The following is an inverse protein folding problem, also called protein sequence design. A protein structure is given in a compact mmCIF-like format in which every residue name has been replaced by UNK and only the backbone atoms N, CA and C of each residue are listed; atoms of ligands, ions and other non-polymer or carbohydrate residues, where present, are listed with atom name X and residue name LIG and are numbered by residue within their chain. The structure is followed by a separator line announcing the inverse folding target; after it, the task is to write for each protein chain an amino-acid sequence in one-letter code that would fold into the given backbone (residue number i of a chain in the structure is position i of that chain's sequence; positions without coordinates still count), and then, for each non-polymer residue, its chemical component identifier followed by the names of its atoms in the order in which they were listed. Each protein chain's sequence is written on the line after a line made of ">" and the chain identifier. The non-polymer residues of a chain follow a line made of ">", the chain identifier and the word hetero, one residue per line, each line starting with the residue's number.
data_IF_882213206891
#
_entry.id   IF_882213206891
#
_cell.length_a   1.000
_cell.length_b   1.000
_cell.length_c   1.000
_cell.angle_alpha   90.00
_cell.angle_beta   90.00
_cell.angle_gamma   90.00
#
_symmetry.space_group_name_H-M   'P 1'
#
loop_
_entity.id
_entity.type
_entity.pdbx_description
1 polymer ?
#
# COMPACT_ATOMS: atom_id res chain seq x y z
N UNK A 1 26.76 -67.27 -14.74
CA UNK A 1 25.55 -67.13 -15.98
C UNK A 1 24.89 -66.31 -14.66
N UNK A 2 24.54 -64.91 -13.89
CA UNK A 2 24.28 -64.27 -14.80
C UNK A 2 23.28 -63.89 -15.73
N UNK A 3 22.15 -63.13 -14.65
CA UNK A 3 21.96 -61.87 -14.90
C UNK A 3 21.11 -61.46 -13.90
N UNK A 4 21.40 -60.27 -13.19
CA UNK A 4 21.37 -58.63 -13.00
C UNK A 4 19.64 -58.70 -13.70
N UNK A 5 18.94 -57.66 -12.88
CA UNK A 5 18.25 -56.58 -13.02
C UNK A 5 17.31 -56.17 -11.98
N UNK A 6 18.20 -55.11 -11.57
CA UNK A 6 17.47 -53.68 -10.40
C UNK A 6 16.40 -53.36 -10.81
N UNK A 7 15.32 -52.95 -10.52
CA UNK A 7 14.41 -52.51 -10.61
C UNK A 7 14.15 -51.35 -9.60
N UNK A 8 14.40 -50.64 -9.11
CA UNK A 8 14.19 -49.48 -7.92
C UNK A 8 12.24 -49.01 -7.93
N UNK A 9 11.50 -49.51 -7.04
CA UNK A 9 9.76 -49.53 -6.64
C UNK A 9 10.07 -48.48 -5.40
N UNK A 10 10.68 -47.14 -5.48
CA UNK A 10 10.44 -46.38 -4.63
C UNK A 10 8.98 -46.24 -4.41
N UNK A 11 8.80 -47.06 -3.62
CA UNK A 11 6.68 -46.90 -2.96
C UNK A 11 6.52 -45.19 -2.42
N UNK A 12 6.47 -44.26 -3.40
CA UNK A 12 5.44 -42.94 -2.83
C UNK A 12 4.66 -43.52 -1.75
N UNK A 13 4.57 -42.93 -0.50
CA UNK A 13 3.72 -43.29 0.20
C UNK A 13 2.66 -42.74 0.57
N UNK A 14 1.54 -42.39 -0.60
CA UNK A 14 0.53 -41.65 -0.98
C UNK A 14 -0.79 -42.17 0.20
N UNK A 15 -0.49 -41.86 1.34
CA UNK A 15 -1.68 -42.16 2.46
C UNK A 15 -2.13 -40.96 3.21
N UNK A 16 -2.84 -40.27 2.91
CA UNK A 16 -3.87 -39.93 3.84
C UNK A 16 -4.12 -40.20 4.87
N UNK A 17 -3.92 -40.26 5.92
CA UNK A 17 -4.74 -40.72 7.01
C UNK A 17 -5.92 -41.06 7.12
N UNK A 18 -6.81 -42.34 6.87
CA UNK A 18 -8.04 -42.74 7.50
C UNK A 18 -9.29 -43.44 6.64
N UNK A 19 -8.62 -43.75 5.32
CA UNK A 19 -9.61 -44.10 4.36
C UNK A 19 -8.72 -45.41 4.27
N UNK A 20 -9.61 -46.95 4.22
CA UNK A 20 -8.92 -47.80 3.30
C UNK A 20 -8.81 -48.01 1.57
N UNK A 21 -8.80 -46.79 1.28
CA UNK A 21 -8.52 -46.66 -0.03
C UNK A 21 -7.62 -45.81 -0.71
N UNK A 22 -6.06 -46.60 -0.89
CA UNK A 22 -5.24 -45.92 -1.46
C UNK A 22 -6.22 -45.13 -3.01
N UNK A 23 -6.13 -43.82 -2.84
CA UNK A 23 -6.46 -43.21 -3.75
C UNK A 23 -5.19 -43.16 -4.12
N UNK A 24 -4.96 -43.35 -6.10
CA UNK A 24 -3.92 -42.93 -6.73
C UNK A 24 -3.60 -41.14 -6.47
N UNK A 25 -2.29 -40.94 -6.39
CA UNK A 25 -1.76 -39.46 -6.30
C UNK A 25 -0.33 -39.72 -6.98
N UNK A 26 -0.08 -39.29 -8.42
CA UNK A 26 0.71 -39.80 -9.04
C UNK A 26 2.09 -38.96 -8.69
N UNK A 27 2.08 -37.55 -8.62
CA UNK A 27 2.96 -36.75 -8.20
C UNK A 27 3.33 -36.50 -6.67
N UNK A 28 2.44 -37.20 -6.16
CA UNK A 28 2.28 -36.82 -4.37
C UNK A 28 2.41 -35.20 -3.92
N UNK A 29 1.73 -34.62 -4.45
CA UNK A 29 1.07 -32.83 -4.19
C UNK A 29 -0.10 -32.70 -3.35
N UNK A 30 -1.27 -33.87 -3.09
CA UNK A 30 -1.92 -33.97 -2.17
C UNK A 30 -3.48 -34.04 -3.27
N UNK A 31 -3.04 -33.52 -4.17
CA UNK A 31 -4.39 -34.20 -4.90
C UNK A 31 -4.29 -35.51 -5.15
N UNK A 32 -5.55 -35.95 -5.58
CA UNK A 32 -5.83 -37.55 -6.38
C UNK A 32 -5.38 -37.48 -8.15
N UNK A 33 -5.17 -38.52 -9.07
CA UNK A 33 -5.64 -38.57 -10.04
C UNK A 33 -6.98 -38.28 -10.64
N UNK A 34 -7.90 -38.57 -9.96
CA UNK A 34 -9.48 -38.37 -10.26
C UNK A 34 -9.79 -37.08 -9.60
N UNK A 35 -9.62 -36.35 -9.04
CA UNK A 35 -9.48 -34.90 -8.84
C UNK A 35 -8.89 -34.27 -9.58
N UNK A 36 -7.36 -34.13 -10.12
CA UNK A 36 -6.94 -33.68 -10.96
C UNK A 36 -7.48 -33.43 -11.87
N UNK A 37 -7.90 -34.74 -12.84
CA UNK A 37 -8.63 -34.68 -13.73
C UNK A 37 -10.01 -33.51 -13.59
N UNK A 38 -10.84 -33.92 -12.94
CA UNK A 38 -11.56 -33.01 -12.42
C UNK A 38 -11.46 -31.57 -12.25
N UNK A 39 -10.73 -31.00 -11.88
CA UNK A 39 -10.20 -29.41 -11.74
C UNK A 39 -9.10 -29.36 -13.00
N UNK A 40 -8.63 -30.25 -13.94
CA UNK A 40 -8.06 -29.87 -15.06
C UNK A 40 -6.48 -30.22 -14.98
N UNK A 41 -5.48 -30.09 -13.43
CA UNK A 41 -4.69 -29.92 -13.61
C UNK A 41 -4.15 -31.52 -14.12
N UNK A 42 -2.21 -31.86 -14.40
CA UNK A 42 -1.72 -32.97 -15.03
C UNK A 42 -1.42 -33.38 -13.78
N UNK A 43 -2.18 -34.95 -13.46
CA UNK A 43 -1.79 -36.11 -12.86
C UNK A 43 -0.27 -36.63 -12.41
N UNK A 44 0.84 -35.84 -13.36
CA UNK A 44 1.95 -36.32 -13.40
C UNK A 44 2.76 -35.09 -13.12
N UNK A 45 2.13 -33.67 -12.89
CA UNK A 45 2.93 -32.64 -12.81
C UNK A 45 2.64 -31.71 -11.42
N UNK A 46 3.29 -31.72 -10.44
CA UNK A 46 2.54 -31.37 -9.09
C UNK A 46 2.26 -30.25 -8.90
N UNK A 47 2.46 -28.88 -10.11
CA UNK A 47 2.46 -27.31 -10.36
C UNK A 47 2.25 -27.66 -11.57
N UNK A 48 0.92 -27.09 -12.02
CA UNK A 48 0.35 -27.15 -13.19
C UNK A 48 0.19 -25.63 -14.26
N UNK A 49 0.01 -24.51 -13.42
CA UNK A 49 0.33 -23.57 -13.92
C UNK A 49 1.99 -23.15 -13.87
N UNK A 50 2.79 -23.42 -13.01
CA UNK A 50 3.85 -23.23 -12.84
C UNK A 50 4.86 -21.87 -12.09
N UNK A 51 3.53 -21.52 -11.14
CA UNK A 51 3.72 -20.50 -10.28
C UNK A 51 4.65 -20.48 -8.58
N UNK A 52 5.01 -22.22 -8.57
CA UNK A 52 5.76 -22.66 -7.60
C UNK A 52 4.38 -22.85 -6.05
N UNK A 53 3.12 -22.88 -6.41
CA UNK A 53 2.36 -23.40 -5.55
C UNK A 53 2.20 -24.84 -6.52
N UNK A 54 1.86 -25.59 -5.33
CA UNK A 54 1.43 -27.28 -5.83
C UNK A 54 -0.13 -27.08 -5.68
N UNK A 55 -0.76 -27.98 -7.17
CA UNK A 55 -2.17 -27.73 -7.22
C UNK A 55 -2.83 -28.20 -5.66
N UNK A 56 -2.36 -29.33 -5.07
CA UNK A 56 -3.20 -29.62 -3.69
C UNK A 56 -3.12 -28.66 -2.99
N UNK A 57 -2.59 -26.97 -2.93
CA UNK A 57 -2.30 -26.57 -2.10
C UNK A 57 -3.63 -25.38 -2.68
N UNK A 58 -3.76 -25.21 -3.63
CA UNK A 58 -4.84 -24.31 -4.36
C UNK A 58 -6.24 -24.51 -4.56
N UNK A 59 -6.85 -24.30 -3.73
CA UNK A 59 -7.96 -25.06 -3.40
C UNK A 59 -9.29 -24.57 -4.11
N UNK A 60 -9.13 -23.43 -5.26
CA UNK A 60 -10.12 -22.94 -6.04
C UNK A 60 -11.20 -22.25 -5.36
N UNK A 61 -11.16 -21.75 -4.08
CA UNK A 61 -12.17 -21.34 -3.13
C UNK A 61 -11.74 -19.64 -3.37
N UNK A 62 -11.37 -19.16 -3.71
CA UNK A 62 -11.39 -17.76 -3.68
C UNK A 62 -11.35 -17.41 -2.45
N UNK A 63 -10.66 -17.86 -1.47
CA UNK A 63 -10.20 -17.33 -0.07
C UNK A 63 -8.96 -18.03 0.61
N UNK A 64 -8.18 -17.28 0.78
CA UNK A 64 -6.93 -17.32 1.54
C UNK A 64 -7.50 -18.05 2.59
N UNK A 65 -6.74 -19.33 2.90
CA UNK A 65 -6.62 -19.51 4.57
C UNK A 65 -5.13 -19.90 5.06
N UNK A 66 -4.28 -19.92 4.28
CA UNK A 66 -2.98 -20.49 4.76
C UNK A 66 -1.75 -20.53 3.18
N UNK A 67 -0.28 -20.86 3.49
CA UNK A 67 0.09 -21.35 2.74
C UNK A 67 0.09 -22.89 2.19
N UNK A 68 -0.53 -23.34 2.62
CA UNK A 68 -0.89 -24.71 2.40
C UNK A 68 -2.69 -24.74 1.72
N UNK A 69 -3.17 -24.17 1.72
CA UNK A 69 -4.59 -23.61 1.32
C UNK A 69 -5.12 -22.19 0.82
N UNK A 70 -4.52 -22.05 -0.12
CA UNK A 70 -4.56 -20.29 -0.74
C UNK A 70 -5.19 -20.07 -1.53
N UNK A 71 -6.37 -20.89 -1.76
CA UNK A 71 -7.65 -20.73 -2.25
C UNK A 71 -7.86 -20.25 -3.89
N UNK A 72 -6.18 -20.04 -4.34
CA UNK A 72 -5.80 -19.88 -5.66
C UNK A 72 -6.11 -20.50 -6.76
N UNK A 73 -6.65 -20.56 -8.55
CA UNK A 73 -6.47 -21.03 -9.38
C UNK A 73 -5.53 -22.03 -9.62
N UNK A 74 -5.36 -23.02 -9.52
CA UNK A 74 -4.00 -24.37 -10.05
C UNK A 74 -4.16 -24.18 -11.86
N UNK A 75 -4.45 -23.74 -12.37
CA UNK A 75 -4.60 -23.28 -13.64
C UNK A 75 -3.93 -21.92 -13.93
N UNK A 76 -4.01 -21.09 -13.13
CA UNK A 76 -3.96 -19.75 -13.05
C UNK A 76 -2.93 -19.36 -12.73
N UNK A 77 -1.33 -18.60 -13.08
CA UNK A 77 -0.48 -18.50 -12.01
C UNK A 77 -0.53 -16.97 -11.30
N UNK A 78 -1.87 -16.90 -11.34
CA UNK A 78 -2.17 -15.01 -10.77
C UNK A 78 -3.53 -14.89 -11.00
N UNK A 79 -4.28 -15.25 -10.26
CA UNK A 79 -5.66 -15.61 -9.83
C UNK A 79 -6.31 -14.12 -10.01
N UNK A 80 -6.01 -13.08 -9.18
CA UNK A 80 -6.86 -12.18 -9.40
C UNK A 80 -6.72 -11.45 -10.64
N UNK A 81 -5.14 -11.40 -10.73
CA UNK A 81 -4.87 -10.70 -12.67
C UNK A 81 -4.07 -9.26 -11.77
N UNK A 82 -3.28 -9.08 -10.83
CA UNK A 82 -2.68 -7.85 -10.25
C UNK A 82 -1.46 -7.42 -10.88
N UNK A 83 -0.56 -8.63 -11.54
CA UNK A 83 0.51 -8.71 -11.86
C UNK A 83 1.86 -9.03 -11.25
N UNK A 84 1.13 -10.10 -10.09
CA UNK A 84 1.71 -10.66 -9.10
C UNK A 84 2.08 -12.26 -9.33
N UNK A 85 2.79 -13.14 -8.92
CA UNK A 85 2.30 -14.50 -9.64
C UNK A 85 1.69 -15.47 -8.12
N UNK A 86 0.83 -16.05 -7.83
CA UNK A 86 0.51 -16.99 -6.46
C UNK A 86 1.64 -16.65 -5.31
N UNK A 87 2.31 -17.63 -6.22
CA UNK A 87 3.55 -18.18 -5.48
C UNK A 87 4.64 -17.42 -5.19
N UNK A 88 4.62 -16.12 -6.13
CA UNK A 88 5.46 -15.08 -5.31
C UNK A 88 5.10 -14.26 -4.02
N UNK A 89 3.75 -14.60 -3.74
CA UNK A 89 2.86 -13.71 -2.86
C UNK A 89 2.96 -14.20 -1.64
N UNK A 90 2.73 -15.67 -1.95
CA UNK A 90 2.81 -16.47 -0.59
C UNK A 90 4.19 -16.81 -0.35
N UNK A 91 5.08 -17.20 -1.11
CA UNK A 91 5.89 -17.81 -0.20
C UNK A 91 7.30 -16.61 -0.07
N UNK A 92 7.15 -15.68 0.36
CA UNK A 92 7.90 -14.37 0.45
C UNK A 92 9.10 -14.48 -0.53
N UNK A 93 8.89 -14.35 -1.43
CA UNK A 93 9.63 -14.29 -2.60
C UNK A 93 9.90 -12.67 -2.94
N UNK A 94 8.87 -11.92 -2.69
CA UNK A 94 9.48 -11.05 -3.06
C UNK A 94 9.39 -9.42 -2.08
N UNK A 95 10.29 -8.22 -2.41
CA UNK A 95 10.53 -7.39 -1.61
C UNK A 95 11.17 -6.28 -1.99
N UNK A 96 10.51 -4.74 -1.30
CA UNK A 96 10.91 -3.18 -1.89
C UNK A 96 11.81 -3.29 -0.70
N UNK A 97 12.89 -2.58 -0.70
CA UNK A 97 14.19 -2.26 -0.54
C UNK A 97 14.35 -2.81 0.71
N UNK A 98 14.42 -4.30 0.54
CA UNK A 98 14.95 -5.48 1.45
C UNK A 98 14.08 -5.60 2.65
N UNK A 99 13.11 -5.20 2.30
CA UNK A 99 11.16 -5.18 3.06
C UNK A 99 10.56 -6.33 2.70
N UNK A 100 10.51 -7.48 3.08
CA UNK A 100 9.88 -8.64 2.74
C UNK A 100 8.18 -8.37 3.26
N UNK A 101 7.40 -8.55 2.15
CA UNK A 101 5.58 -8.07 2.24
C UNK A 101 4.95 -9.35 2.05
N UNK A 102 4.10 -9.86 2.26
CA UNK A 102 2.91 -10.77 1.53
C UNK A 102 1.80 -9.79 1.06
N UNK A 103 1.31 -10.71 -0.01
CA UNK A 103 -0.06 -10.16 -0.40
C UNK A 103 -1.14 -11.32 -0.63
N UNK A 104 -2.18 -11.13 -0.72
CA UNK A 104 -3.44 -12.06 -0.88
C UNK A 104 -3.71 -12.47 -2.19
N UNK A 105 -3.35 -14.04 -2.62
CA UNK A 105 -3.12 -14.11 -3.98
C UNK A 105 -4.75 -14.09 -4.86
N UNK A 106 -5.48 -14.15 -4.21
CA UNK A 106 -7.37 -14.01 -4.45
C UNK A 106 -7.58 -12.34 -4.32
N UNK A 107 -6.78 -11.36 -3.82
CA UNK A 107 -7.08 -10.05 -3.48
C UNK A 107 -6.29 -9.20 -4.12
N UNK A 108 -7.06 -8.19 -4.85
CA UNK A 108 -6.07 -7.30 -5.93
C UNK A 108 -5.12 -6.20 -5.55
N UNK A 109 -5.96 -6.19 -4.11
CA UNK A 109 -5.92 -4.88 -3.43
C UNK A 109 -5.54 -5.48 -1.71
N UNK A 110 -4.45 -5.86 -1.41
CA UNK A 110 -4.57 -6.64 -0.05
C UNK A 110 -5.22 -5.60 1.04
N UNK A 111 -4.53 -4.30 1.08
CA UNK A 111 -4.94 -3.61 1.88
C UNK A 111 -5.73 -2.77 2.34
N UNK A 112 -6.40 -2.69 1.13
CA UNK A 112 -7.55 -1.78 0.85
C UNK A 112 -7.76 -0.57 0.38
N UNK A 113 -6.07 0.23 0.07
CA UNK A 113 -5.73 1.45 -0.17
C UNK A 113 -5.87 1.82 -1.57
N UNK A 114 -6.46 0.65 -2.13
CA UNK A 114 -6.78 1.87 -4.08
C UNK A 114 -6.04 1.56 -4.57
N UNK A 115 -4.11 0.88 -4.59
CA UNK A 115 -3.26 0.18 -5.40
C UNK A 115 -3.71 -0.45 -5.31
N UNK A 116 -3.47 -1.72 -6.52
CA UNK A 116 -2.96 -3.34 -6.57
C UNK A 116 -2.08 -3.50 -5.88
N UNK A 117 -1.58 -4.67 -5.47
CA UNK A 117 -0.23 -5.56 -5.05
C UNK A 117 0.54 -5.04 -5.80
N UNK A 118 0.31 -5.49 -7.44
CA UNK A 118 1.38 -5.39 -7.66
C UNK A 118 2.36 -3.92 -9.29
N UNK A 119 1.18 -2.94 -8.84
CA UNK A 119 0.84 -1.54 -8.77
C UNK A 119 2.34 -1.23 -7.64
N UNK A 120 1.64 -1.48 -6.48
CA UNK A 120 2.95 -1.12 -5.46
C UNK A 120 4.14 -1.88 -5.55
N UNK A 121 4.17 -2.85 -6.00
CA UNK A 121 5.77 -3.32 -5.95
C UNK A 121 6.06 -3.15 -6.86
N UNK A 122 5.93 -2.78 -8.25
CA UNK A 122 6.34 -2.27 -9.53
C UNK A 122 6.50 -0.74 -9.47
N UNK A 123 6.10 -0.11 -8.57
CA UNK A 123 6.30 1.30 -8.01
C UNK A 123 5.24 2.05 -9.22
N UNK A 124 4.92 3.09 -8.10
CA UNK A 124 3.79 4.08 -8.65
C UNK A 124 4.99 5.97 -8.78
N UNK A 125 3.69 6.90 -9.85
CA UNK A 125 4.26 7.97 -9.88
C UNK A 125 4.53 8.92 -9.06
N UNK A 126 5.10 9.67 -8.22
CA UNK A 126 4.96 10.73 -7.42
C UNK A 126 5.79 11.96 -7.96
N UNK A 127 5.74 13.14 -8.37
CA UNK A 127 6.18 14.29 -8.41
C UNK A 127 7.52 13.84 -9.91
N UNK A 128 7.04 13.32 -10.87
CA UNK A 128 8.01 12.23 -11.78
C UNK A 128 8.81 11.90 -10.79
N UNK A 129 8.81 11.37 -9.96
CA UNK A 129 9.91 9.77 -9.40
C UNK A 129 8.73 8.47 -8.97
N UNK A 130 9.75 7.45 -9.19
CA UNK A 130 9.21 6.47 -8.59
C UNK A 130 8.94 5.86 -7.24
N UNK A 131 7.98 6.24 -6.32
CA UNK A 131 7.52 5.55 -5.37
C UNK A 131 7.25 4.19 -4.86
N UNK A 132 7.47 3.70 -4.14
CA UNK A 132 7.38 1.97 -3.71
C UNK A 132 6.27 1.94 -2.76
N UNK A 133 5.15 1.74 -2.25
CA UNK A 133 4.47 1.66 -1.34
C UNK A 133 4.56 -0.16 -1.27
N UNK A 134 3.20 -0.30 0.07
CA UNK A 134 3.95 -2.01 0.49
C UNK A 134 2.55 -2.54 0.10
N UNK A 135 2.07 -3.59 -0.77
CA UNK A 135 1.13 -4.10 -0.68
C UNK A 135 0.27 -4.67 0.74
N UNK A 136 1.08 -5.19 2.00
CA UNK A 136 0.25 -5.20 2.93
C UNK A 136 0.54 -3.78 4.18
N UNK A 137 0.44 -2.78 3.74
CA UNK A 137 0.72 -1.62 4.46
C UNK A 137 -0.14 -0.59 3.91
N UNK A 138 -1.48 0.08 4.02
CA UNK A 138 -2.41 0.74 3.46
C UNK A 138 -1.81 2.29 4.17
N UNK A 139 -0.88 2.33 4.26
CA UNK A 139 -0.03 3.79 4.65
C UNK A 139 1.42 3.58 4.69
N UNK A 140 2.02 3.74 3.85
CA UNK A 140 3.50 2.86 4.07
C UNK A 140 4.60 4.24 5.10
N UNK A 141 4.57 5.46 4.79
CA UNK A 141 5.19 6.38 5.69
C UNK A 141 4.82 6.55 7.45
N UNK A 142 3.11 5.86 7.76
CA UNK A 142 2.53 5.80 9.21
C UNK A 142 2.01 6.88 9.51
N UNK A 143 1.87 7.56 8.69
CA UNK A 143 1.74 9.47 9.19
C UNK A 143 0.01 9.46 8.98
N UNK A 144 -0.59 8.52 8.82
CA UNK A 144 -2.11 8.43 9.23
C UNK A 144 -3.03 8.66 7.84
N UNK A 145 -2.31 8.87 6.42
CA UNK A 145 -3.13 9.21 5.55
C UNK A 145 -2.61 7.67 4.74
N UNK A 146 -3.93 7.35 3.82
CA UNK A 146 -3.73 5.82 2.54
C UNK A 146 -3.02 6.12 1.39
N UNK A 147 -1.75 4.95 0.71
CA UNK A 147 -1.38 6.00 -0.08
C UNK A 147 -1.88 6.24 -1.35
N UNK A 148 -3.14 5.14 -1.35
CA UNK A 148 -3.93 5.72 -2.85
C UNK A 148 -4.23 7.22 -2.53
N UNK A 149 -4.83 7.66 -1.06
CA UNK A 149 -5.16 8.87 -0.82
C UNK A 149 -4.68 9.90 -1.27
N UNK A 150 -2.88 9.78 -0.63
CA UNK A 150 -1.82 10.17 -0.96
C UNK A 150 -1.53 10.19 -2.47
N UNK A 151 -1.51 9.40 -3.48
CA UNK A 151 -1.36 9.09 -4.95
C UNK A 151 -2.54 10.06 -5.52
N UNK A 152 -3.48 10.49 -4.93
CA UNK A 152 -4.60 11.67 -5.28
C UNK A 152 -5.50 10.55 -6.43
N UNK A 153 -5.88 9.06 -6.17
CA UNK A 153 -6.53 8.19 -6.12
C UNK A 153 -8.32 8.27 -6.13
N UNK A 154 -9.05 9.24 -6.77
CA UNK A 154 -10.75 9.41 -6.84
C UNK A 154 -11.38 7.96 -7.31
N UNK A 155 -10.96 6.66 -7.72
CA UNK A 155 -11.05 5.80 -7.90
C UNK A 155 -10.02 4.89 -8.01
N UNK A 156 -9.78 3.77 -7.12
CA UNK A 156 -9.72 2.31 -6.88
C UNK A 156 -9.16 1.76 -7.93
N UNK A 157 -7.73 1.13 -8.23
CA UNK A 157 -7.04 0.72 -9.59
C UNK A 157 -7.51 -1.11 -9.87
N UNK A 158 -7.83 -1.39 -8.30
CA UNK A 158 -8.37 -2.61 -8.58
C UNK A 158 -9.81 -2.85 -8.56
N UNK A 159 -10.78 -2.01 -9.22
CA UNK A 159 -11.89 -2.37 -9.29
C UNK A 159 -13.01 -1.54 -8.03
N UNK A 160 -13.77 -2.72 -7.79
CA UNK A 160 -14.63 -2.75 -6.61
C UNK A 160 -14.29 -3.57 -5.56
N UNK A 161 -13.28 -3.84 -5.49
CA UNK A 161 -12.56 -4.80 -4.59
C UNK A 161 -11.57 -4.85 -3.46
N UNK A 162 -11.52 -3.31 -3.56
CA UNK A 162 -11.17 -2.19 -2.38
C UNK A 162 -11.48 -2.62 -0.83
N UNK A 163 -12.65 -3.36 -0.59
CA UNK A 163 -12.50 -3.31 0.78
C UNK A 163 -13.53 -2.26 0.97
N UNK A 164 -13.48 -2.17 2.56
CA UNK A 164 -14.81 -1.22 3.45
C UNK A 164 -13.96 0.01 3.57
N UNK A 165 -12.52 -0.27 3.66
CA UNK A 165 -11.49 0.96 4.51
C UNK A 165 -11.06 1.84 3.67
N UNK A 166 -11.43 2.17 1.93
CA UNK A 166 -10.92 2.44 1.33
C UNK A 166 -11.45 3.92 0.82
N UNK A 167 -10.87 5.39 1.31
CA UNK A 167 -11.45 6.28 0.95
C UNK A 167 -11.07 7.37 -0.27
N UNK A 168 -11.79 7.85 -0.98
CA UNK A 168 -11.83 8.63 -2.19
C UNK A 168 -10.76 9.52 -2.48
N UNK A 169 -9.73 10.72 -2.91
CA UNK A 169 -9.54 11.13 -2.87
C UNK A 169 -10.43 12.70 -3.51
N UNK A 170 -10.74 13.09 -2.54
CA UNK A 170 -11.91 14.54 -3.24
C UNK A 170 -10.58 15.82 -3.59
N UNK A 171 -9.79 15.91 -3.81
CA UNK A 171 -9.31 16.93 -5.12
C UNK A 171 -7.82 16.48 -5.35
N UNK A 172 -7.56 15.57 -6.17
CA UNK A 172 -6.49 14.79 -6.51
C UNK A 172 -5.56 15.89 -7.55
N UNK A 173 -5.83 16.82 -7.40
CA UNK A 173 -4.07 18.10 -7.54
C UNK A 173 -3.38 18.15 -5.71
N UNK A 174 -3.89 18.04 -4.62
CA UNK A 174 -3.47 17.95 -3.23
C UNK A 174 -2.66 16.49 -3.22
N UNK A 175 -2.06 16.50 -3.65
CA UNK A 175 -1.17 15.01 -3.84
C UNK A 175 -0.23 15.25 -2.70
N UNK A 176 -0.16 14.04 -1.62
CA UNK A 176 0.99 14.02 -0.64
C UNK A 176 2.02 12.67 -1.00
N UNK A 177 3.48 12.71 -0.58
CA UNK A 177 4.00 11.55 -1.08
C UNK A 177 3.97 10.50 0.15
N UNK A 178 3.57 9.19 -0.34
CA UNK A 178 2.94 8.16 0.51
C UNK A 178 4.31 7.36 1.66
N UNK A 179 5.40 7.81 0.78
CA UNK A 179 6.92 7.58 1.40
C UNK A 179 7.46 8.40 2.13
N UNK A 180 7.09 9.48 2.16
CA UNK A 180 7.69 10.87 3.34
C UNK A 180 6.25 11.64 4.17
N UNK A 181 5.64 11.07 4.96
CA UNK A 181 4.64 11.71 5.85
C UNK A 181 4.72 13.64 6.06
N UNK A 182 5.57 14.13 5.78
CA UNK A 182 6.12 15.81 6.12
C UNK A 182 6.66 15.80 4.73
N UNK A 183 5.50 15.92 3.90
CA UNK A 183 5.71 16.19 2.10
C UNK A 183 6.46 17.46 2.31
N UNK A 184 6.06 18.65 2.28
CA UNK A 184 7.25 19.53 2.42
C UNK A 184 8.21 20.03 3.12
N UNK A 185 8.24 19.07 4.27
CA UNK A 185 9.40 19.39 5.12
C UNK A 185 8.93 20.04 6.07
N UNK A 186 7.83 21.00 7.05
CA UNK A 186 7.94 21.84 7.40
C UNK A 186 8.05 22.29 8.53
N UNK A 187 7.45 20.65 9.04
CA UNK A 187 7.74 20.04 10.58
C UNK A 187 6.08 19.26 10.69
N UNK A 188 4.91 19.57 9.98
CA UNK A 188 3.80 19.07 10.27
C UNK A 188 3.75 17.56 9.32
N UNK A 189 2.72 17.24 9.99
CA UNK A 189 2.54 16.02 9.00
C UNK A 189 1.51 15.56 7.68
N UNK A 190 1.60 15.47 7.58
CA UNK A 190 0.68 15.27 5.82
C UNK A 190 -0.87 15.32 6.38
N UNK A 191 -1.16 13.99 7.00
CA UNK A 191 -2.37 13.79 8.05
C UNK A 191 -2.76 14.86 9.19
N UNK A 192 -1.84 15.48 9.64
CA UNK A 192 -2.30 17.07 10.30
C UNK A 192 -2.87 17.73 9.45
N UNK A 193 -2.22 18.39 8.58
CA UNK A 193 -2.65 19.19 7.64
C UNK A 193 -3.32 18.61 7.05
N UNK A 194 -3.75 17.67 6.71
CA UNK A 194 -5.20 17.15 5.77
C UNK A 194 -5.93 15.92 7.09
N UNK A 195 -6.42 17.07 8.05
CA UNK A 195 -7.41 16.74 9.20
C UNK A 195 -7.97 15.88 9.25
N UNK A 196 -9.08 16.10 7.84
CA UNK A 196 -10.25 15.31 7.35
C UNK A 196 -9.98 13.74 6.80
N UNK A 197 -8.94 13.47 6.37
CA UNK A 197 -8.24 12.53 5.45
C UNK A 197 -9.21 12.74 4.08
N UNK A 198 -9.37 13.37 3.67
CA UNK A 198 -10.34 13.69 2.35
C UNK A 198 -9.29 13.53 1.22
N UNK A 199 -8.07 13.86 1.10
CA UNK A 199 -7.38 14.64 0.17
C UNK A 199 -7.66 15.71 -0.50
N UNK A 200 -8.18 16.51 0.13
CA UNK A 200 -8.66 18.34 -0.64
C UNK A 200 -8.38 19.04 0.93
N UNK A 201 -8.08 19.84 0.91
CA UNK A 201 -7.23 21.24 1.83
C UNK A 201 -8.55 21.94 1.43
N UNK A 202 -8.99 21.74 3.20
CA UNK A 202 -10.54 22.34 3.67
C UNK A 202 -10.53 23.77 4.16
N UNK A 203 -11.00 24.08 3.33
CA UNK A 203 -11.57 25.78 4.25
C UNK A 203 -12.33 25.78 5.33
N UNK A 204 -12.27 26.23 6.35
CA UNK A 204 -13.80 25.74 7.52
C UNK A 204 -13.60 26.01 9.05
N UNK A 205 -14.64 25.94 9.76
CA UNK A 205 -13.92 25.75 11.31
C UNK A 205 -13.92 24.35 11.26
N UNK A 206 -12.45 24.03 11.65
CA UNK A 206 -12.12 23.03 12.87
C UNK A 206 -12.00 21.80 12.16
N UNK A 207 -10.53 21.61 11.16
CA UNK A 207 -9.95 20.70 11.09
C UNK A 207 -8.23 21.20 11.09
N UNK A 208 -7.85 20.36 12.04
CA UNK A 208 -6.39 20.28 12.33
C UNK A 208 -5.75 21.02 13.06
N UNK A 209 -4.29 20.83 13.47
CA UNK A 209 -3.94 21.16 14.94
C UNK A 209 -3.66 22.86 14.97
N UNK A 210 -3.34 23.48 15.70
CA UNK A 210 -3.35 25.22 16.01
C UNK A 210 -4.18 26.32 15.79
N UNK A 211 -5.19 25.49 14.98
CA UNK A 211 -6.52 26.13 14.33
C UNK A 211 -8.00 26.35 15.00
N UNK A 212 -7.59 27.39 16.48
CA UNK A 212 -8.96 28.29 17.22
C UNK A 212 -9.91 28.58 16.61
N UNK A 213 -9.61 29.00 15.10
CA UNK A 213 -11.32 29.79 14.00
C UNK A 213 -11.26 29.39 12.95
N UNK A 214 -10.27 28.42 12.05
CA UNK A 214 -10.37 28.39 10.85
C UNK A 214 -9.96 26.42 10.20
N UNK A 215 -9.54 26.39 8.86
CA UNK A 215 -9.04 25.32 8.62
C UNK A 215 -7.94 24.66 8.09
N UNK A 216 -7.98 23.61 7.10
CA UNK A 216 -6.62 22.62 6.99
C UNK A 216 -5.27 23.36 5.90
N UNK A 217 -4.18 23.44 6.21
CA UNK A 217 -2.97 23.79 5.94
C UNK A 217 -3.12 23.00 4.65
N UNK A 218 -2.06 23.50 3.74
CA UNK A 218 -1.70 23.10 2.48
C UNK A 218 -0.35 22.16 2.98
N UNK A 219 -0.66 20.46 2.40
CA UNK A 219 1.33 19.78 2.76
C UNK A 219 1.88 20.29 1.89
N UNK A 220 1.70 20.89 0.63
CA UNK A 220 2.95 21.13 -0.09
C UNK A 220 3.25 22.61 -0.42
N UNK A 221 2.94 23.39 0.81
CA UNK A 221 3.59 24.26 1.11
C UNK A 221 3.70 24.54 2.35
N UNK A 222 5.48 24.83 2.87
CA UNK A 222 6.00 25.04 4.12
C UNK A 222 5.19 26.29 4.83
N UNK A 223 4.36 26.83 3.85
CA UNK A 223 3.57 28.14 4.53
C UNK A 223 2.63 28.44 3.78
N UNK A 224 1.48 28.28 4.27
CA UNK A 224 0.40 28.01 3.76
C UNK A 224 -0.29 29.43 3.15
N UNK A 225 -0.08 30.62 3.93
CA UNK A 225 -0.66 32.10 3.68
C UNK A 225 0.34 32.90 2.50
N UNK A 226 1.69 31.91 2.26
CA UNK A 226 2.87 32.84 1.87
C UNK A 226 3.33 34.01 2.63
N UNK A 227 3.49 34.07 4.04
CA UNK A 227 3.75 34.83 5.36
C UNK A 227 5.26 34.34 5.21
N UNK A 228 5.68 35.18 6.74
CA UNK A 228 7.52 34.67 6.75
C UNK A 228 7.52 33.78 7.73
N UNK A 229 6.38 33.17 8.15
CA UNK A 229 7.16 31.71 8.82
C UNK A 229 6.13 30.11 8.26
N UNK A 230 6.49 29.28 8.62
CA UNK A 230 6.03 28.33 7.85
C UNK A 230 5.06 27.71 9.08
N UNK A 231 3.74 27.34 8.53
CA UNK A 231 2.71 26.35 9.32
C UNK A 231 2.98 25.76 10.96
N UNK A 232 3.97 25.20 10.91
CA UNK A 232 4.55 24.36 12.44
C UNK A 232 5.05 26.03 13.55
N UNK A 233 6.09 26.37 12.70
CA UNK A 233 6.20 27.85 13.37
C UNK A 233 5.31 28.13 13.88
N UNK A 234 4.15 28.59 13.55
CA UNK A 234 3.28 29.47 13.76
C UNK A 234 2.38 29.14 14.48
N UNK A 235 1.94 27.35 14.33
CA UNK A 235 1.20 26.22 15.30
C UNK A 235 2.20 26.24 16.62
N UNK A 236 3.65 25.84 16.80
CA UNK A 236 3.76 25.38 17.30
C UNK A 236 5.25 26.25 18.53
N UNK A 237 5.29 27.65 17.27
CA UNK A 237 6.67 28.58 18.39
C UNK A 237 5.78 30.17 18.14
N UNK A 238 5.12 30.52 17.62
CA UNK A 238 4.65 31.78 17.71
C UNK A 238 3.25 31.77 18.55
N UNK A 239 2.16 30.64 18.09
CA UNK A 239 1.26 30.88 18.62
C UNK A 239 0.09 31.62 17.86
N UNK A 240 0.14 31.74 16.11
CA UNK A 240 -0.12 32.22 15.06
C UNK A 240 -1.27 31.85 14.01
N UNK A 241 -1.71 31.96 13.56
CA UNK A 241 -2.82 30.87 12.39
C UNK A 241 -2.34 31.09 11.15
N UNK A 242 -1.84 30.07 10.85
CA UNK A 242 -1.05 29.27 9.84
C UNK A 242 -2.27 29.54 8.26
N UNK A 243 -3.00 30.22 8.49
CA UNK A 243 -4.08 30.79 7.35
C UNK A 243 -4.19 32.36 7.43
N UNK A 244 -3.72 33.10 7.72
CA UNK A 244 -4.22 34.43 8.41
C UNK A 244 -2.01 34.92 8.61
N UNK A 245 -1.96 35.49 7.26
CA UNK A 245 -1.02 36.26 7.02
C UNK A 245 -0.95 37.56 7.71
N UNK A 246 -2.01 38.04 8.17
CA UNK A 246 -2.25 39.92 8.92
C UNK A 246 -1.64 39.29 10.14
N UNK A 247 -1.74 38.07 11.07
CA UNK A 247 -1.36 37.82 12.40
C UNK A 247 -0.04 37.67 12.54
N UNK A 248 0.63 36.88 11.75
CA UNK A 248 2.22 36.92 12.00
C UNK A 248 2.63 37.80 12.95
N UNK A 249 3.15 37.94 13.96
CA UNK A 249 3.27 38.72 14.77
C UNK A 249 4.66 39.69 15.15
N UNK A 250 4.93 39.78 13.40
CA UNK A 250 6.40 40.86 13.11
C UNK A 250 6.12 40.89 11.41
N UNK A 251 5.31 41.31 10.49
CA UNK A 251 5.43 42.34 9.08
C UNK A 251 4.26 43.34 9.10
N UNK A 252 4.52 44.73 10.25
CA UNK A 252 2.85 44.88 10.12
C UNK A 252 2.60 46.01 9.07
N UNK A 253 3.61 46.05 8.45
CA UNK A 253 3.18 46.69 6.91
C UNK A 253 3.35 45.87 5.92
N UNK A 254 3.54 44.73 5.76
CA UNK A 254 3.55 43.70 4.71
C UNK A 254 4.96 44.21 3.53
N UNK A 255 5.50 44.39 4.01
CA UNK A 255 6.56 44.74 2.96
C UNK A 255 7.68 43.41 2.63
N UNK A 256 7.55 42.67 3.28
CA UNK A 256 8.74 41.19 3.59
C UNK A 256 9.30 41.20 4.19
N UNK A 257 9.67 42.33 5.22
CA UNK A 257 10.63 42.87 6.42
C UNK A 257 10.40 42.45 7.66
N UNK A 258 10.67 41.63 8.13
CA UNK A 258 10.08 41.56 9.63
C UNK A 258 10.31 42.62 10.53
N UNK A 259 9.26 43.27 11.36
CA UNK A 259 9.24 44.43 11.76
C UNK A 259 10.78 44.37 12.77
N UNK A 260 11.12 43.50 13.13
CA UNK A 260 12.14 43.26 13.98
C UNK A 260 13.52 43.55 13.37
N UNK A 261 13.80 42.75 11.92
CA UNK A 261 14.70 43.47 11.06
C UNK A 261 14.54 44.82 10.56
N UNK A 262 13.39 45.69 10.32
CA UNK A 262 13.28 46.79 9.89
C UNK A 262 13.71 47.81 10.95
N UNK A 263 13.14 47.32 12.17
CA UNK A 263 14.04 48.32 13.67
C UNK A 263 15.67 48.31 13.90
N UNK A 264 15.96 47.06 13.81
CA UNK A 264 17.11 46.75 13.99
C UNK A 264 18.52 47.03 12.87
N UNK A 265 18.14 46.45 11.28
CA UNK A 265 19.11 46.46 10.25
C UNK A 265 18.54 47.72 9.62
N UNK A 266 17.43 48.16 9.51
CA UNK A 266 16.83 49.19 8.18
C UNK A 266 16.30 50.41 8.76
N UNK A 267 16.04 50.86 9.84
CA UNK A 267 15.41 51.87 10.93
C UNK A 267 14.43 52.29 9.93
N UNK A 268 13.36 51.50 9.52
CA UNK A 268 11.92 51.76 8.75
C UNK A 268 11.00 51.38 9.76
N UNK A 269 9.87 52.07 8.94
CA UNK A 269 8.72 51.84 9.94
C UNK A 269 7.95 50.64 9.78
N UNK A 270 7.75 49.52 11.03
CA UNK A 270 7.07 48.41 10.58
C UNK A 270 5.28 48.94 10.56
#
# INVERSE_FOLDING_TARGET
>A
TDTTGEDEAVQGNGTQPGTDNTQQDSDDDGLTDDLELILGTDPLDPDSDGDLLVDGTETLTGVFISEYDTGSDPLNPDTDGDGLEDGAEVLRLLSIYDVFFWSDPNDIDTDDDGLTDGEEYSGTLYDSSTVYTFPDANDTDGDGLHDGLELGLETPHGGNDTGPNWIPDLDPTTRTNPVSGDTDRDGLLDSDEDANRNGRVDTGPWLGPGNFNGGETDPLLKDTDDGSRTDYEEIFVDGTNPLDYDDELRDSDHDGLLDEVEIEVHGTDP
#
